data_IF_888109741757
#
_entry.id   IF_888109741757
#
_cell.length_a   1.000
_cell.length_b   1.000
_cell.length_c   1.000
_cell.angle_alpha   90.00
_cell.angle_beta   90.00
_cell.angle_gamma   90.00
#
_symmetry.space_group_name_H-M   'P 1'
#
loop_
_entity.id
_entity.type
_entity.pdbx_description
1 polymer ?
#
# COMPACT_ATOMS: atom_id res chain seq x y z
N UNK A 1 -2.65 2.56 -13.87
CA UNK A 1 -1.80 3.13 -13.03
C UNK A 1 -0.06 2.03 -12.21
N UNK A 2 0.21 2.57 -12.62
CA UNK A 2 1.97 1.77 -12.38
C UNK A 2 1.85 1.79 -11.27
N UNK A 3 2.66 0.79 -10.36
CA UNK A 3 3.28 0.35 -9.26
C UNK A 3 4.13 1.25 -8.64
N UNK A 4 4.51 2.05 -9.49
CA UNK A 4 4.80 3.25 -8.98
C UNK A 4 4.11 4.22 -8.40
N UNK A 5 3.45 4.86 -9.05
CA UNK A 5 2.36 5.32 -8.96
C UNK A 5 1.58 5.13 -7.41
N UNK A 6 1.05 3.84 -8.12
CA UNK A 6 0.32 3.33 -6.45
C UNK A 6 1.01 3.79 -5.16
N UNK A 7 2.50 3.53 -5.59
CA UNK A 7 3.44 3.49 -4.10
C UNK A 7 2.85 5.22 -3.64
N UNK A 8 3.39 5.79 -4.71
CA UNK A 8 3.47 7.29 -4.18
C UNK A 8 2.18 7.65 -3.49
N UNK A 9 1.14 7.48 -4.17
CA UNK A 9 -0.27 7.61 -3.99
C UNK A 9 -0.37 7.27 -2.08
N UNK A 10 0.31 6.27 -2.31
CA UNK A 10 -0.27 5.25 -0.67
C UNK A 10 0.81 5.80 0.32
N UNK A 11 1.86 6.61 -0.36
CA UNK A 11 2.78 7.08 0.50
C UNK A 11 2.02 8.60 1.28
N UNK A 12 1.22 9.43 -0.10
CA UNK A 12 0.82 10.24 -0.13
C UNK A 12 -0.53 10.21 1.20
N UNK A 13 -1.17 8.97 1.32
CA UNK A 13 -2.03 8.30 2.28
C UNK A 13 -1.87 8.14 3.56
N UNK A 14 -0.31 7.86 3.37
CA UNK A 14 1.00 7.12 5.13
C UNK A 14 1.01 8.72 5.43
N UNK A 15 0.99 9.69 4.44
CA UNK A 15 1.82 11.10 5.25
C UNK A 15 3.33 11.17 5.29
N UNK A 16 3.87 10.13 4.41
CA UNK A 16 5.17 10.12 3.85
C UNK A 16 5.62 11.37 2.98
N UNK A 17 6.06 12.65 3.00
CA UNK A 17 6.31 13.61 2.93
C UNK A 17 7.31 13.76 1.67
N UNK A 18 8.68 12.99 2.45
CA UNK A 18 10.07 13.13 1.50
C UNK A 18 10.29 11.33 1.23
N UNK A 19 10.73 11.14 0.04
CA UNK A 19 11.44 9.98 -0.38
C UNK A 19 11.56 9.50 -1.99
N UNK A 20 12.10 8.60 -1.68
CA UNK A 20 13.56 8.63 -3.39
C UNK A 20 12.88 7.38 -3.87
N UNK A 21 12.55 7.57 -5.38
CA UNK A 21 12.24 5.71 -6.23
C UNK A 21 13.50 4.74 -5.74
N UNK A 22 13.33 3.32 -5.79
CA UNK A 22 14.16 2.41 -6.00
C UNK A 22 13.58 1.45 -6.24
N UNK A 23 14.44 0.08 -6.68
CA UNK A 23 13.99 -0.83 -6.60
C UNK A 23 14.55 -2.13 -6.98
N UNK A 24 13.95 -2.77 -6.13
CA UNK A 24 14.11 -4.27 -4.87
C UNK A 24 14.83 -5.22 -6.06
N UNK A 25 15.44 -6.43 -5.59
CA UNK A 25 15.85 -7.20 -6.57
C UNK A 25 14.53 -7.90 -7.00
N UNK A 26 14.41 -8.01 -8.49
CA UNK A 26 13.37 -8.14 -9.51
C UNK A 26 13.04 -7.47 -9.74
N UNK A 27 13.01 -6.12 -9.80
CA UNK A 27 12.74 -4.93 -10.26
C UNK A 27 11.13 -4.46 -9.46
N UNK A 28 10.90 -4.80 -8.83
CA UNK A 28 10.18 -4.25 -7.58
C UNK A 28 10.28 -2.67 -7.42
N UNK A 29 9.21 -2.08 -7.72
CA UNK A 29 9.33 -0.79 -7.20
C UNK A 29 9.09 -0.39 -5.97
N UNK A 30 9.83 0.42 -5.08
CA UNK A 30 9.93 0.66 -3.91
C UNK A 30 10.52 2.29 -3.19
N UNK A 31 10.04 2.75 -2.19
CA UNK A 31 10.44 3.99 -1.52
C UNK A 31 11.49 3.95 -0.68
N UNK A 32 12.54 4.83 -1.01
CA UNK A 32 13.35 5.21 0.41
C UNK A 32 12.81 6.64 1.02
N UNK A 33 12.60 6.09 1.82
CA UNK A 33 11.78 6.95 2.73
C UNK A 33 12.87 8.07 3.91
N UNK A 34 12.69 9.68 3.77
CA UNK A 34 13.57 10.61 4.71
C UNK A 34 13.04 10.51 5.98
N UNK A 35 11.91 10.48 5.96
CA UNK A 35 11.27 10.74 7.24
C UNK A 35 10.18 9.55 7.50
N UNK A 36 9.62 9.69 8.61
CA UNK A 36 8.66 8.60 9.04
C UNK A 36 7.88 7.74 8.41
N UNK A 37 7.90 6.56 7.95
CA UNK A 37 8.98 5.14 8.73
C UNK A 37 10.45 5.46 7.55
N UNK A 38 11.43 5.52 8.68
CA UNK A 38 12.82 6.30 7.70
C UNK A 38 13.21 4.36 6.75
N UNK A 39 14.04 5.07 5.76
CA UNK A 39 14.56 3.59 5.14
C UNK A 39 13.68 3.44 4.16
N UNK A 40 13.91 1.79 3.92
CA UNK A 40 12.89 1.07 2.60
C UNK A 40 11.91 0.98 3.00
N UNK A 41 10.81 1.71 2.07
CA UNK A 41 9.12 0.80 2.30
C UNK A 41 8.59 0.16 1.07
N UNK A 42 8.24 -1.01 0.96
CA UNK A 42 8.34 -1.86 0.28
C UNK A 42 6.74 -2.70 0.61
N UNK A 43 5.44 -1.79 0.41
CA UNK A 43 4.30 -2.49 1.31
C UNK A 43 3.95 -3.53 -0.05
N UNK A 44 4.25 -3.34 -1.42
CA UNK A 44 3.98 -4.35 -2.38
C UNK A 44 4.63 -5.63 -2.03
N UNK A 45 6.14 -6.57 -0.97
CA UNK A 45 6.32 -6.80 -1.32
C UNK A 45 7.03 -7.76 0.38
N UNK A 46 7.11 -6.22 1.48
CA UNK A 46 6.87 -6.64 2.53
C UNK A 46 6.08 -6.88 3.36
N UNK A 47 5.83 -7.86 3.88
CA UNK A 47 4.09 -8.03 4.83
C UNK A 47 3.71 -6.91 5.85
N UNK A 48 5.53 -6.67 6.39
CA UNK A 48 5.13 -5.63 7.82
C UNK A 48 5.17 -4.56 7.46
N UNK A 49 5.23 -3.77 6.04
CA UNK A 49 5.28 -2.54 5.85
C UNK A 49 3.93 -2.64 5.14
N UNK A 50 3.21 -3.49 4.60
CA UNK A 50 1.64 -3.47 4.22
C UNK A 50 1.19 -2.96 5.26
N UNK A 51 1.06 -4.04 6.44
CA UNK A 51 0.84 -4.49 7.82
C UNK A 51 0.53 -2.99 8.22
N UNK A 52 1.50 -1.95 8.56
CA UNK A 52 1.54 -1.05 8.93
C UNK A 52 0.90 0.31 7.97
N UNK A 53 0.77 0.28 6.91
CA UNK A 53 -0.07 1.00 6.08
C UNK A 53 -1.22 0.71 6.40
N UNK A 54 -2.15 -0.21 6.52
CA UNK A 54 -3.20 -1.15 6.66
C UNK A 54 -3.65 -0.08 7.99
N UNK A 55 -2.54 -0.56 9.12
CA UNK A 55 -3.45 0.11 10.41
C UNK A 55 -3.31 1.61 10.94
N UNK A 56 -2.03 2.38 9.84
CA UNK A 56 -2.52 3.28 9.71
C UNK A 56 -3.56 4.36 8.75
N UNK A 57 -4.11 3.26 8.24
CA UNK A 57 -5.53 3.47 7.44
C UNK A 57 -7.23 3.22 7.78
N UNK A 58 -6.69 2.63 8.93
CA UNK A 58 -7.45 1.58 9.44
C UNK A 58 -8.50 0.67 8.43
N UNK A 59 -7.75 0.38 7.72
CA UNK A 59 -8.13 -1.02 7.11
C UNK A 59 -8.46 -1.72 7.10
N UNK A 60 -9.86 -2.72 7.02
CA UNK A 60 -10.19 -4.29 7.82
C UNK A 60 -9.26 -5.04 6.80
N UNK A 61 -9.03 -6.12 6.58
CA UNK A 61 -8.40 -7.14 5.96
C UNK A 61 -8.38 -8.28 6.18
N UNK A 62 -9.41 -8.64 4.85
CA UNK A 62 -9.99 -10.20 4.49
C UNK A 62 -9.78 -10.61 3.20
N UNK A 63 -8.50 -11.27 3.37
CA UNK A 63 -7.57 -11.93 2.36
C UNK A 63 -8.56 -13.03 1.26
N UNK A 64 -8.08 -12.47 0.11
CA UNK A 64 -7.03 -11.73 -0.32
C UNK A 64 -7.53 -10.33 -1.03
N UNK A 65 -8.23 -9.78 -0.02
CA UNK A 65 -8.30 -8.21 -0.51
C UNK A 65 -8.49 -7.17 0.92
N UNK A 66 -9.13 -6.00 1.06
CA UNK A 66 -9.36 -4.99 2.27
C UNK A 66 -10.61 -4.55 1.99
N UNK A 67 -11.01 -3.96 3.24
CA UNK A 67 -12.17 -3.10 2.72
C UNK A 67 -11.80 -1.76 3.85
N UNK A 68 -12.04 -0.74 3.62
CA UNK A 68 -12.21 0.46 3.89
C UNK A 68 -13.28 1.02 4.20
N UNK A 69 -13.90 1.63 5.95
CA UNK A 69 -14.57 2.11 6.23
C UNK A 69 -14.71 3.56 6.03
N UNK A 70 -16.31 3.91 5.47
CA UNK A 70 -16.09 5.78 5.00
C UNK A 70 -17.76 5.81 5.56
N UNK A 71 -17.44 6.13 7.49
CA UNK A 71 -18.75 6.23 7.44
C UNK A 71 -19.90 5.31 7.62
N UNK A 72 -20.86 5.20 6.98
CA UNK A 72 -21.60 3.79 6.62
C UNK A 72 -21.48 3.42 5.49
N UNK A 73 -20.50 3.49 4.16
CA UNK A 73 -19.91 2.56 3.64
C UNK A 73 -18.50 2.15 3.93
N UNK A 74 -18.57 0.59 3.62
CA UNK A 74 -17.58 -0.51 3.19
C UNK A 74 -16.93 -0.56 1.58
N UNK A 75 -15.75 -0.21 1.45
CA UNK A 75 -15.43 -0.49 0.32
C UNK A 75 -14.35 -1.62 0.19
N UNK A 76 -14.44 -2.45 -0.63
CA UNK A 76 -13.87 -3.19 -0.80
C UNK A 76 -13.24 -3.46 -2.05
N UNK A 77 -11.65 -4.03 -1.30
CA UNK A 77 -10.93 -4.25 -3.07
C UNK A 77 -9.85 -5.18 -2.48
N UNK A 78 -10.19 -6.10 -3.90
CA UNK A 78 -9.73 -7.44 -3.75
C UNK A 78 -8.48 -7.66 -5.16
N UNK A 79 -7.50 -8.20 -4.67
CA UNK A 79 -6.83 -8.73 -6.08
C UNK A 79 -6.43 -9.98 -6.00
N UNK A 80 -7.20 -10.90 -7.22
CA UNK A 80 -6.70 -12.31 -7.54
C UNK A 80 -5.75 -12.67 -8.61
N UNK A 81 -5.16 -11.76 -8.92
CA UNK A 81 -4.63 -11.97 -9.90
C UNK A 81 -3.00 -12.38 -9.63
N UNK A 82 -3.02 -12.15 -8.63
CA UNK A 82 -1.10 -12.24 -7.84
C UNK A 82 -1.45 -14.05 -7.63
N UNK A 83 0.36 -14.40 -7.82
CA UNK A 83 0.20 -15.56 -7.43
C UNK A 83 -0.21 -16.63 -6.14
N UNK A 84 -0.02 -15.53 -4.92
CA UNK A 84 -0.41 -16.04 -3.35
C UNK A 84 -1.05 -14.99 -2.69
N UNK A 85 -2.24 -15.85 -1.52
CA UNK A 85 -2.67 -14.50 -1.07
C UNK A 85 -1.97 -13.34 0.05
N UNK A 86 -1.03 -14.20 0.37
CA UNK A 86 0.02 -12.72 0.58
C UNK A 86 0.35 -11.56 -0.13
N UNK A 87 0.82 -11.87 -1.57
CA UNK A 87 0.73 -10.71 -2.31
C UNK A 87 0.00 -10.45 -3.37
N UNK A 88 -1.69 -11.09 -2.93
CA UNK A 88 -2.85 -10.08 -3.65
C UNK A 88 -3.37 -9.43 -2.14
N UNK A 89 -2.87 -9.95 -1.41
CA UNK A 89 -3.72 -8.74 -0.08
C UNK A 89 -2.45 -7.39 0.25
N UNK A 90 -0.86 -7.67 0.05
CA UNK A 90 -0.31 -6.60 0.22
C UNK A 90 -0.22 -5.41 -1.07
N UNK A 91 -1.06 -6.16 -2.28
CA UNK A 91 -1.71 -5.16 -3.28
C UNK A 91 -2.33 -4.42 -3.31
N UNK A 92 -3.69 -5.31 -2.32
CA UNK A 92 -5.02 -4.93 -1.98
C UNK A 92 -4.50 -3.53 -1.62
N UNK A 93 -3.74 -3.83 -0.21
CA UNK A 93 -3.42 -2.94 0.55
C UNK A 93 -3.21 -1.00 0.13
N UNK A 94 -2.12 -1.59 -0.66
CA UNK A 94 -1.63 -0.73 -1.39
C UNK A 94 -2.81 0.22 -2.16
N UNK A 95 -3.40 -0.71 -3.41
CA UNK A 95 -4.34 0.25 -3.63
C UNK A 95 -5.24 0.56 -3.30
N UNK A 96 -5.54 0.10 -2.00
CA UNK A 96 -6.78 0.83 -1.26
C UNK A 96 -6.09 2.29 -0.33
N UNK A 97 -5.24 2.12 -0.31
CA UNK A 97 -4.18 3.40 0.45
C UNK A 97 -4.22 4.40 -0.80
N UNK A 98 -3.68 4.10 -2.24
CA UNK A 98 -3.15 4.71 -3.41
C UNK A 98 -4.57 5.63 -3.48
N UNK A 99 -6.10 4.94 -3.32
CA UNK A 99 -7.19 5.38 -3.76
C UNK A 99 -7.52 6.65 -2.63
N UNK A 100 -7.46 6.43 -1.58
CA UNK A 100 -6.86 7.46 0.07
C UNK A 100 -6.62 8.48 -0.64
N UNK A 101 -5.14 8.30 -0.62
CA UNK A 101 -4.38 8.92 -1.54
C UNK A 101 -4.81 10.39 -2.91
N UNK A 102 -4.71 9.67 -3.71
CA UNK A 102 -5.76 10.41 -4.47
C UNK A 102 -6.75 11.09 -4.39
N UNK A 103 -7.22 11.12 -3.35
CA UNK A 103 -8.72 12.07 -2.96
C UNK A 103 -8.49 13.15 -1.81
N UNK A 104 -6.60 13.19 -1.56
CA UNK A 104 -6.38 14.14 -0.75
C UNK A 104 -5.80 15.03 -1.40
#
# INVERSE_FOLDING_TARGET
MSDRELLELAAKAAGIAEFSHCELCGGTPALYCRTEPLGLWAPLTDDGDALRLAVKLGLTIACPGVARDEGDHLEFVSEDTEPDDHAATRRAIVRAAAEIGSRS
#
